data_IF_151530882646
#
_entry.id   IF_151530882646
#
_cell.length_a   1.000
_cell.length_b   1.000
_cell.length_c   1.000
_cell.angle_alpha   90.00
_cell.angle_beta   90.00
_cell.angle_gamma   90.00
#
_symmetry.space_group_name_H-M   'P 1'
#
loop_
_entity.id
_entity.type
_entity.pdbx_description
1 polymer ?
#
# COMPACT_ATOMS: atom_id res chain seq x y z
N UNK A 1 5.27 9.41 3.33
CA UNK A 1 7.13 9.55 4.17
C UNK A 1 7.62 9.58 5.44
N UNK A 2 6.44 9.62 6.22
CA UNK A 2 6.62 9.47 7.82
C UNK A 2 7.76 8.52 8.13
N UNK A 3 8.41 7.07 7.82
CA UNK A 3 9.11 6.34 8.29
C UNK A 3 10.32 6.28 7.54
N UNK A 4 10.18 6.58 6.19
CA UNK A 4 11.45 5.90 4.91
C UNK A 4 11.93 7.05 4.17
N UNK A 5 11.14 8.20 4.37
CA UNK A 5 11.72 9.52 3.49
C UNK A 5 10.99 9.26 2.08
N UNK A 6 10.69 10.44 1.59
CA UNK A 6 10.12 10.33 0.51
C UNK A 6 10.75 10.02 -0.58
N UNK A 7 12.18 10.54 -0.95
CA UNK A 7 13.26 9.45 -1.98
C UNK A 7 12.99 7.64 -2.28
N UNK A 8 12.99 7.34 -1.12
CA UNK A 8 12.99 5.96 -1.00
C UNK A 8 11.00 5.34 -1.81
N UNK A 9 10.06 6.13 -1.52
CA UNK A 9 8.70 5.98 -2.42
C UNK A 9 8.86 6.21 -3.62
N UNK A 10 9.61 7.51 -4.20
CA UNK A 10 9.41 7.76 -5.39
C UNK A 10 10.78 6.49 -6.16
N UNK A 11 11.60 6.13 -5.48
CA UNK A 11 12.35 4.85 -6.08
C UNK A 11 11.57 3.78 -5.82
N UNK A 12 10.44 3.38 -5.15
CA UNK A 12 9.81 2.74 -5.03
C UNK A 12 8.75 2.59 -6.46
N UNK A 13 8.23 4.00 -6.57
CA UNK A 13 7.42 4.02 -7.49
C UNK A 13 8.09 3.99 -9.34
N UNK A 14 8.91 4.47 -9.24
CA UNK A 14 10.13 4.00 -10.86
C UNK A 14 10.07 2.50 -10.35
N UNK A 15 10.53 1.88 -9.77
CA UNK A 15 10.51 0.54 -9.66
C UNK A 15 9.21 -0.43 -10.24
N UNK A 16 8.03 0.31 -9.50
CA UNK A 16 7.05 -0.03 -10.06
C UNK A 16 6.53 0.08 -11.28
N UNK A 17 6.92 1.35 -11.92
CA UNK A 17 7.03 2.01 -13.48
C UNK A 17 7.51 0.48 -14.47
N UNK A 18 8.91 0.52 -13.84
CA UNK A 18 10.13 -0.53 -14.83
C UNK A 18 9.49 -1.77 -14.90
N UNK A 19 8.70 -2.40 -13.57
CA UNK A 19 8.51 -4.07 -13.68
C UNK A 19 6.82 -3.99 -13.89
N UNK A 20 6.42 -3.10 -14.56
CA UNK A 20 5.07 -3.39 -14.81
C UNK A 20 3.93 -3.23 -14.00
N UNK A 21 3.67 -2.58 -12.87
CA UNK A 21 3.03 -2.23 -12.11
C UNK A 21 2.30 -0.38 -12.15
N UNK A 22 1.54 -0.30 -11.69
CA UNK A 22 0.88 0.94 -11.19
C UNK A 22 1.60 1.70 -10.55
N UNK A 23 2.41 2.86 -10.48
CA UNK A 23 2.43 3.70 -9.50
C UNK A 23 2.22 4.51 -8.55
N UNK A 24 0.77 4.57 -9.23
CA UNK A 24 -0.53 5.28 -8.63
C UNK A 24 -1.29 4.41 -7.94
N UNK A 25 -1.18 3.24 -7.56
CA UNK A 25 -1.36 2.01 -6.65
C UNK A 25 -0.60 1.68 -5.53
N UNK A 26 -1.21 2.10 -4.61
CA UNK A 26 -0.54 1.59 -3.27
C UNK A 26 -0.26 0.02 -3.55
N UNK A 27 -1.24 -0.82 -2.59
CA UNK A 27 -1.34 -2.17 -2.51
C UNK A 27 -0.41 -3.16 -3.96
N UNK A 28 -0.11 -3.77 -3.68
CA UNK A 28 0.31 -4.58 -4.40
C UNK A 28 0.95 -4.00 -6.24
N UNK A 29 1.14 -2.98 -5.92
CA UNK A 29 2.33 -2.14 -6.39
C UNK A 29 3.44 -1.41 -5.63
N UNK A 30 3.13 -0.06 -5.54
CA UNK A 30 4.48 0.48 -5.13
C UNK A 30 4.74 0.43 -3.67
N UNK A 31 4.03 -0.65 -2.53
CA UNK A 31 3.95 -1.48 -1.42
C UNK A 31 5.26 -2.92 -1.74
N UNK A 32 4.78 -2.96 -2.40
CA UNK A 32 5.32 -4.26 -3.16
C UNK A 32 6.76 -4.05 -2.91
N UNK A 33 7.25 -2.82 -4.23
CA UNK A 33 8.61 -2.44 -4.71
C UNK A 33 9.43 -1.75 -3.64
N UNK A 34 8.38 -1.13 -2.66
CA UNK A 34 8.89 -0.77 -1.13
C UNK A 34 9.62 -1.68 -0.24
N UNK A 35 9.05 -2.67 -0.07
CA UNK A 35 9.50 -4.02 0.56
C UNK A 35 11.17 -4.85 -0.44
N UNK A 36 10.59 -4.53 -1.48
CA UNK A 36 11.98 -5.67 -2.37
C UNK A 36 12.88 -4.62 -2.21
N UNK A 37 12.80 -2.93 -2.06
CA UNK A 37 14.00 -2.18 -1.81
C UNK A 37 15.19 -2.70 -0.96
N UNK A 38 14.89 -3.96 -0.14
CA UNK A 38 16.04 -4.44 0.88
C UNK A 38 16.95 -5.78 -0.35
N UNK A 39 16.55 -6.06 -1.10
CA UNK A 39 17.03 -7.24 -2.07
C UNK A 39 18.05 -6.67 -2.53
N UNK A 40 19.41 -6.64 -3.32
CA UNK A 40 20.07 -6.40 -3.38
C UNK A 40 19.99 -5.88 -4.64
N UNK A 41 19.10 -6.63 -5.69
CA UNK A 41 18.63 -6.67 -7.02
C UNK A 41 17.75 -5.32 -7.47
N UNK A 42 16.65 -5.03 -6.25
CA UNK A 42 16.03 -3.58 -6.10
C UNK A 42 16.79 -2.49 -5.61
N UNK A 43 18.02 -2.63 -4.79
CA UNK A 43 18.24 -1.31 -4.36
C UNK A 43 19.46 -1.26 -5.00
N UNK A 44 19.90 -1.97 -6.37
CA UNK A 44 21.06 -1.51 -6.91
C UNK A 44 20.52 -1.25 -8.34
N UNK A 45 19.22 -1.35 -8.29
CA UNK A 45 18.80 -0.83 -10.03
C UNK A 45 18.69 0.35 -10.15
N UNK A 46 18.74 0.88 -11.76
CA UNK A 46 19.42 2.07 -12.05
C UNK A 46 18.18 2.87 -11.90
N UNK A 47 17.31 2.59 -11.68
CA UNK A 47 15.94 3.48 -11.75
C UNK A 47 15.80 4.17 -9.92
N UNK A 48 16.67 3.16 -9.19
CA UNK A 48 17.06 3.75 -8.00
C UNK A 48 17.88 4.75 -7.54
N UNK A 49 17.49 6.01 -6.46
CA UNK A 49 18.49 7.34 -6.38
C UNK A 49 19.28 6.64 -4.99
N UNK A 50 18.23 6.93 -3.67
CA UNK A 50 18.63 6.46 -2.62
C UNK A 50 18.70 5.09 -1.96
N UNK A 51 19.31 3.94 -2.77
CA UNK A 51 19.79 2.61 -2.40
C UNK A 51 18.72 2.05 -1.26
N UNK A 52 19.60 1.47 -0.66
CA UNK A 52 18.85 0.20 0.38
C UNK A 52 18.17 1.25 1.07
N UNK A 53 16.87 0.49 1.14
CA UNK A 53 15.53 0.89 2.03
C UNK A 53 15.16 -0.30 2.59
N UNK A 54 14.26 -0.50 3.76
CA UNK A 54 14.08 -1.29 5.06
C UNK A 54 12.49 -1.06 4.70
N UNK A 55 11.56 -1.59 3.99
CA UNK A 55 10.44 -1.04 3.26
C UNK A 55 8.58 -2.07 4.75
N UNK A 56 9.81 -2.55 5.43
CA UNK A 56 8.66 -3.24 6.43
C UNK A 56 8.09 -2.39 7.18
N UNK A 57 8.47 -1.61 8.07
CA UNK A 57 8.00 -0.61 8.73
C UNK A 57 7.05 0.59 8.43
N UNK A 58 7.31 1.27 7.15
CA UNK A 58 6.33 1.74 6.82
C UNK A 58 5.12 1.36 5.82
N UNK A 59 5.45 -0.05 5.39
CA UNK A 59 4.34 -0.80 4.62
C UNK A 59 3.10 -1.06 6.10
N UNK A 60 3.82 -1.74 7.01
CA UNK A 60 2.88 -2.22 7.87
C UNK A 60 2.51 -0.92 8.69
N UNK A 61 2.93 0.12 8.72
CA UNK A 61 2.31 0.90 9.25
C UNK A 61 1.02 1.51 8.67
N UNK A 62 1.40 1.72 7.16
CA UNK A 62 0.08 2.43 6.25
C UNK A 62 -1.36 1.00 6.63
N UNK A 63 -0.99 -0.56 6.67
CA UNK A 63 -1.90 -1.20 6.58
C UNK A 63 -2.25 -1.14 7.74
N UNK A 64 -1.72 -1.09 9.33
CA UNK A 64 -2.72 -0.43 10.39
C UNK A 64 -3.32 0.65 10.14
N UNK A 65 -3.19 1.73 9.16
CA UNK A 65 -4.11 2.58 9.10
C UNK A 65 -5.37 2.55 8.52
N UNK A 66 -5.23 1.64 7.22
CA UNK A 66 -6.22 0.85 6.79
C UNK A 66 -7.12 0.23 7.32
N UNK A 67 -6.51 -0.56 7.91
CA UNK A 67 -7.17 -1.90 9.10
C UNK A 67 -8.17 -0.77 9.89
N UNK A 68 -7.65 -0.05 10.82
CA UNK A 68 -8.39 0.78 12.22
C UNK A 68 -9.55 1.53 10.94
N UNK A 69 -9.63 2.28 9.76
CA UNK A 69 -10.02 2.69 8.86
C UNK A 69 -11.68 2.14 8.62
N UNK A 70 -11.03 0.84 7.91
CA UNK A 70 -11.75 0.03 8.13
C UNK A 70 -12.71 -0.43 9.06
N UNK A 71 -12.21 -0.54 10.53
CA UNK A 71 -12.92 -1.29 11.53
C UNK A 71 -14.00 0.18 12.25
N UNK A 72 -13.87 1.20 12.07
CA UNK A 72 -14.42 2.93 12.21
C UNK A 72 -15.37 2.78 11.10
N UNK A 73 -14.98 2.42 9.77
CA UNK A 73 -16.19 2.19 8.76
C UNK A 73 -17.32 1.24 9.64
N UNK A 74 -16.95 0.34 9.53
CA UNK A 74 -17.67 -0.84 9.84
C UNK A 74 -19.05 0.20 11.65
N UNK A 75 -18.48 0.34 12.12
CA UNK A 75 -18.88 1.11 13.79
C UNK A 75 -19.63 2.27 12.82
N UNK A 76 -19.18 3.09 11.77
CA UNK A 76 -20.41 3.82 11.77
C UNK A 76 -21.35 3.44 10.42
N UNK A 77 -21.38 2.61 10.16
CA UNK A 77 -22.43 1.93 9.42
C UNK A 77 -23.93 1.89 10.09
N UNK A 78 -24.87 2.43 9.63
CA UNK A 78 -26.00 2.61 10.73
C UNK A 78 -27.06 1.00 10.65
N UNK A 79 -27.70 0.48 11.30
CA UNK A 79 -28.15 -0.56 11.57
C UNK A 79 -29.12 -0.89 10.49
N UNK A 80 -29.76 0.31 9.86
CA UNK A 80 -30.66 0.43 8.49
C UNK A 80 -29.78 -0.07 7.10
N UNK A 81 -28.81 -0.01 7.38
CA UNK A 81 -28.03 -0.42 6.11
C UNK A 81 -27.88 -2.17 5.80
N UNK A 82 -27.56 -2.55 6.82
CA UNK A 82 -27.98 -4.14 6.13
C UNK A 82 -29.38 -4.49 6.32
N UNK A 83 -30.31 -4.16 6.56
CA UNK A 83 -31.62 -5.11 6.08
C UNK A 83 -31.81 -4.71 4.51
N UNK A 84 -31.24 -3.73 3.51
CA UNK A 84 -31.16 -3.16 2.39
C UNK A 84 -30.74 -4.52 1.36
N UNK A 85 -29.15 -5.55 2.23
CA UNK A 85 -28.81 -5.83 1.81
C UNK A 85 -29.25 -7.36 1.83
N UNK A 86 -29.92 -7.74 3.11
CA UNK A 86 -30.86 -9.30 3.10
C UNK A 86 -32.04 -9.13 2.39
N UNK A 87 -32.69 -8.29 2.11
CA UNK A 87 -34.05 -7.89 1.37
C UNK A 87 -33.87 -8.31 0.20
N UNK A 88 -32.66 -7.86 -0.69
CA UNK A 88 -32.43 -7.61 -2.06
C UNK A 88 -31.44 -9.25 -2.56
N UNK A 89 -31.53 -10.29 -1.33
CA UNK A 89 -30.87 -11.72 -2.50
C UNK A 89 -32.35 -12.22 -2.60
N UNK A 90 -33.49 -12.25 -1.78
CA UNK A 90 -34.13 -12.86 -1.90
C UNK A 90 -35.44 -12.98 -2.83
N UNK A 91 -34.79 -11.78 -3.90
CA UNK A 91 -35.62 -12.28 -5.43
C UNK A 91 -34.20 -12.57 -6.38
#
# INVERSE_FOLDING_TARGET
>A
AYNVGIGHVEDARRLTEKYGGDPDVWEGNVAKYLLLKSKLKYYTDPVVKYGYCRGSEPVNYVEEIFERFKQYKQLLKKPEDNNLQANNSVL
#
